data_IF_619643865996
#
_entry.id   IF_619643865996
#
_cell.length_a   1.000
_cell.length_b   1.000
_cell.length_c   1.000
_cell.angle_alpha   90.00
_cell.angle_beta   90.00
_cell.angle_gamma   90.00
#
_symmetry.space_group_name_H-M   'P 1'
#
loop_
_entity.id
_entity.type
_entity.pdbx_description
1 polymer ?
#
# COMPACT_ATOMS: atom_id res chain seq x y z
N UNK A 1 -22.67 11.74 12.05
CA UNK A 1 -20.95 11.43 11.13
C UNK A 1 -20.84 10.47 10.62
N UNK A 2 -20.52 10.11 9.37
CA UNK A 2 -20.13 8.59 9.13
C UNK A 2 -19.18 8.06 9.50
N UNK A 3 -19.39 6.90 10.43
CA UNK A 3 -18.06 6.16 10.75
C UNK A 3 -17.86 5.53 9.47
N UNK A 4 -16.41 6.57 8.81
CA UNK A 4 -15.94 6.27 7.65
C UNK A 4 -14.64 5.29 7.90
N UNK A 5 -14.57 4.16 7.82
CA UNK A 5 -14.08 2.71 7.61
C UNK A 5 -12.42 3.56 7.37
N UNK A 6 -11.87 3.32 8.47
CA UNK A 6 -10.17 3.56 8.17
C UNK A 6 -9.57 5.06 7.90
N UNK A 7 -10.40 5.81 8.07
CA UNK A 7 -10.05 7.39 7.28
C UNK A 7 -8.43 8.14 8.27
N UNK A 8 -7.72 7.06 8.47
CA UNK A 8 -6.58 7.79 9.68
C UNK A 8 -5.66 7.79 8.56
N UNK A 9 -4.10 8.25 8.71
CA UNK A 9 -3.21 8.95 8.08
C UNK A 9 -2.71 7.22 7.64
N UNK A 10 -2.58 6.08 8.89
CA UNK A 10 -2.16 5.29 8.71
C UNK A 10 -3.04 4.04 7.90
N UNK A 11 -3.79 4.02 7.02
CA UNK A 11 -4.46 3.10 6.64
C UNK A 11 -4.75 4.39 5.18
N UNK A 12 -4.82 5.43 5.09
CA UNK A 12 -4.66 5.95 4.08
C UNK A 12 -3.21 5.69 3.25
N UNK A 13 -2.30 5.67 3.88
CA UNK A 13 -0.77 5.74 3.46
C UNK A 13 -0.49 4.00 2.71
N UNK A 14 -0.93 3.26 3.67
CA UNK A 14 -1.24 1.84 3.82
C UNK A 14 -1.67 1.37 2.34
N UNK A 15 -2.55 2.49 1.80
CA UNK A 15 -3.98 2.24 0.89
C UNK A 15 -3.07 2.91 -0.32
N UNK A 16 -2.49 3.96 -0.26
CA UNK A 16 -1.52 4.38 -1.38
C UNK A 16 -0.36 3.95 -1.75
N UNK A 17 0.31 3.62 -0.73
CA UNK A 17 1.55 2.15 -1.24
C UNK A 17 1.25 1.19 -1.73
N UNK A 18 -0.04 0.27 -1.26
CA UNK A 18 -0.84 -0.77 -1.91
C UNK A 18 -1.26 -0.57 -3.44
N UNK A 19 -1.60 0.27 -3.36
CA UNK A 19 -2.31 0.77 -5.15
C UNK A 19 -0.95 0.89 -5.97
N UNK A 20 -0.23 1.44 -5.21
CA UNK A 20 1.54 1.93 -6.09
C UNK A 20 1.89 0.80 -6.44
N UNK A 21 2.07 -0.48 -5.58
CA UNK A 21 2.31 -2.17 -5.77
C UNK A 21 1.88 -2.65 -6.62
N UNK A 22 0.43 -2.82 -7.21
CA UNK A 22 0.01 -2.81 -7.72
C UNK A 22 -0.12 -2.66 -8.96
N UNK A 23 -0.17 -1.09 -9.15
CA UNK A 23 0.03 -0.77 -10.52
C UNK A 23 1.43 -1.13 -11.21
N UNK A 24 2.42 -0.81 -10.41
CA UNK A 24 4.02 -1.14 -10.65
C UNK A 24 3.63 -3.05 -11.44
N UNK A 25 2.98 -3.78 -10.34
CA UNK A 25 3.11 -5.56 -10.74
C UNK A 25 1.98 -5.22 -12.12
N UNK A 26 0.63 -4.37 -12.53
CA UNK A 26 -0.35 -4.70 -13.34
C UNK A 26 0.75 -4.35 -14.49
N UNK A 27 1.33 -3.05 -14.60
CA UNK A 27 2.07 -2.75 -15.73
C UNK A 27 3.33 -3.71 -15.99
N UNK A 28 3.81 -4.17 -15.11
CA UNK A 28 4.63 -4.91 -15.25
C UNK A 28 4.46 -6.65 -16.50
N UNK A 29 3.19 -6.94 -15.67
CA UNK A 29 2.39 -7.75 -16.62
C UNK A 29 2.11 -7.70 -18.16
N UNK A 30 1.66 -6.43 -18.15
CA UNK A 30 1.50 -5.41 -19.62
C UNK A 30 2.65 -5.29 -20.25
N UNK A 31 3.90 -5.94 -20.28
CA UNK A 31 4.87 -5.36 -20.93
C UNK A 31 5.02 -6.72 -22.12
N UNK A 32 5.86 -6.35 -22.99
CA UNK A 32 6.20 -7.09 -23.68
C UNK A 32 7.82 -7.32 -24.02
N UNK A 33 8.64 -8.23 -23.80
CA UNK A 33 8.03 -9.29 -23.23
C UNK A 33 7.69 -9.31 -21.32
N UNK A 34 7.06 -9.69 -20.85
CA UNK A 34 6.82 -9.58 -19.69
C UNK A 34 7.64 -9.66 -18.40
N UNK A 35 7.88 -8.54 -17.79
CA UNK A 35 8.96 -8.30 -16.60
C UNK A 35 8.75 -8.72 -15.49
N UNK A 36 9.02 -10.12 -15.53
CA UNK A 36 8.83 -10.79 -13.89
C UNK A 36 9.50 -9.98 -13.21
N UNK A 37 10.96 -9.24 -13.15
CA UNK A 37 11.73 -8.65 -12.26
C UNK A 37 10.86 -7.31 -12.09
N UNK A 38 10.32 -6.75 -12.62
CA UNK A 38 8.93 -5.54 -12.51
C UNK A 38 7.83 -5.78 -11.23
N UNK A 39 7.73 -6.99 -11.75
CA UNK A 39 6.61 -7.80 -11.28
C UNK A 39 6.73 -8.14 -9.52
N UNK A 40 7.89 -8.45 -9.79
CA UNK A 40 8.23 -8.53 -8.30
C UNK A 40 8.50 -7.36 -7.13
N UNK A 41 8.88 -6.53 -7.78
CA UNK A 41 8.62 -4.70 -7.39
C UNK A 41 7.88 -4.62 -6.80
N UNK A 42 6.69 -4.64 -7.74
CA UNK A 42 5.65 -4.35 -7.73
C UNK A 42 4.73 -5.32 -5.99
N UNK A 43 5.05 -6.52 -6.75
CA UNK A 43 5.10 -7.09 -5.25
C UNK A 43 5.46 -6.99 -3.99
N UNK A 44 6.78 -6.61 -4.02
CA UNK A 44 7.50 -6.06 -2.52
C UNK A 44 6.73 -4.64 -2.28
N UNK A 45 6.92 -4.01 -2.88
CA UNK A 45 5.97 -2.40 -2.44
C UNK A 45 4.96 -3.04 -1.79
N UNK A 46 3.96 -3.87 -2.21
CA UNK A 46 2.87 -4.27 -2.08
C UNK A 46 2.82 -4.73 -0.48
N UNK A 47 4.07 -5.79 -0.48
CA UNK A 47 3.63 -6.32 1.04
C UNK A 47 4.59 -5.15 2.06
N UNK A 48 5.25 -4.31 1.48
CA UNK A 48 5.69 -3.28 2.11
C UNK A 48 4.80 -2.19 2.93
N UNK A 49 3.71 -2.24 2.35
CA UNK A 49 2.51 -1.38 3.05
C UNK A 49 2.14 -1.89 4.28
N UNK A 50 2.28 -3.35 4.75
CA UNK A 50 1.42 -3.84 5.87
C UNK A 50 3.15 -3.22 6.84
N UNK A 51 4.23 -3.89 6.41
CA UNK A 51 5.22 -2.92 7.41
C UNK A 51 5.03 -1.51 7.75
N UNK A 52 4.70 -0.52 6.65
CA UNK A 52 4.52 0.50 6.87
C UNK A 52 3.23 1.17 8.33
N UNK A 53 2.12 0.12 7.85
CA UNK A 53 1.09 0.35 8.30
C UNK A 53 1.49 -0.19 9.95
N UNK A 54 2.04 -1.24 10.25
CA UNK A 54 2.16 -1.34 11.71
C UNK A 54 3.11 -0.32 12.14
N UNK A 55 4.14 0.20 11.32
CA UNK A 55 5.03 1.12 11.96
C UNK A 55 4.18 2.34 12.31
N UNK A 56 3.25 2.60 11.26
CA UNK A 56 2.58 4.08 11.60
C UNK A 56 1.55 3.98 12.81
N UNK A 57 0.83 2.40 13.28
CA UNK A 57 0.21 2.10 14.31
C UNK A 57 0.88 2.15 15.36
N UNK A 58 1.90 1.80 15.62
CA UNK A 58 2.59 1.80 16.76
C UNK A 58 3.07 3.45 16.88
N UNK A 59 3.30 4.69 15.76
CA UNK A 59 3.25 5.67 16.33
C UNK A 59 1.80 6.35 16.71
N UNK A 60 0.85 6.04 16.33
CA UNK A 60 -0.46 6.20 17.38
C UNK A 60 -1.70 6.26 15.70
N UNK A 61 -0.82 6.63 14.53
CA UNK A 61 -1.37 7.37 13.32
C UNK A 61 -2.92 6.26 12.91
N UNK A 62 -3.23 5.17 13.73
CA UNK A 62 -4.05 4.30 12.98
C UNK A 62 -5.80 4.63 13.92
N UNK A 63 -5.60 5.48 14.64
CA UNK A 63 -6.88 6.15 15.08
C UNK A 63 -7.50 7.59 14.32
N UNK A 64 -8.46 7.97 14.36
CA UNK A 64 -9.32 9.30 14.18
C UNK A 64 -9.23 9.92 15.33
N UNK A 65 -9.05 10.03 16.16
CA UNK A 65 -9.50 10.40 17.12
C UNK A 65 -8.25 11.37 17.19
N UNK A 66 -7.97 12.35 17.22
CA UNK A 66 -7.40 13.47 17.49
C UNK A 66 -8.28 14.62 18.32
#
# INVERSE_FOLDING_TARGET
MSDNHGNTPAAWTAVGVGLLGFVVGGVALMLTPVSMAMFWVGCAIGVSALVIFFVMAKMGLHTSDH
#
